data_IF_221494131058
#
_entry.id   IF_221494131058
#
_cell.length_a   1.000
_cell.length_b   1.000
_cell.length_c   1.000
_cell.angle_alpha   90.00
_cell.angle_beta   90.00
_cell.angle_gamma   90.00
#
_symmetry.space_group_name_H-M   'P 1'
#
loop_
_entity.id
_entity.type
_entity.pdbx_description
1 polymer ?
#
# COMPACT_ATOMS: atom_id res chain seq x y z
N UNK A 1 14.69 -14.21 90.36
CA UNK A 1 15.25 -14.38 89.00
C UNK A 1 14.90 -15.55 88.31
N UNK A 2 13.66 -15.42 87.99
CA UNK A 2 12.53 -16.66 87.71
C UNK A 2 11.45 -15.88 86.50
N UNK A 3 11.05 -15.27 86.11
CA UNK A 3 9.75 -14.49 85.77
C UNK A 3 10.30 -14.06 84.04
N UNK A 4 11.34 -14.67 83.68
CA UNK A 4 11.52 -14.30 81.33
C UNK A 4 11.35 -15.29 80.94
N UNK A 5 11.01 -16.27 81.39
CA UNK A 5 10.84 -18.27 81.00
C UNK A 5 9.14 -18.15 80.39
N UNK A 6 8.55 -17.13 80.73
CA UNK A 6 6.40 -17.12 80.52
C UNK A 6 6.42 -16.17 79.37
N UNK A 7 7.09 -16.03 78.55
CA UNK A 7 6.24 -15.64 77.40
C UNK A 7 6.09 -16.18 76.45
N UNK A 8 4.72 -16.25 75.92
CA UNK A 8 4.37 -16.98 74.98
C UNK A 8 4.87 -16.14 73.55
N UNK A 9 5.40 -17.30 72.93
CA UNK A 9 6.29 -16.61 71.13
C UNK A 9 5.45 -16.28 70.55
N UNK A 10 5.43 -15.48 69.79
CA UNK A 10 4.45 -14.26 68.85
C UNK A 10 3.83 -15.37 68.05
N UNK A 11 3.06 -15.29 67.61
CA UNK A 11 2.07 -16.31 66.76
C UNK A 11 2.21 -15.53 65.67
N UNK A 12 2.79 -16.91 64.09
CA UNK A 12 2.97 -16.20 63.53
C UNK A 12 1.82 -15.94 62.77
N UNK A 13 1.79 -14.40 62.46
CA UNK A 13 0.57 -13.67 61.08
C UNK A 13 0.88 -14.39 60.12
N UNK A 14 0.09 -15.20 60.13
CA UNK A 14 -0.46 -15.43 58.43
C UNK A 14 -0.85 -14.45 58.09
N UNK A 15 -0.36 -13.53 56.73
CA UNK A 15 -1.00 -13.12 56.03
C UNK A 15 -2.11 -13.70 55.11
N UNK A 16 -3.89 -13.44 55.54
CA UNK A 16 -4.84 -13.41 55.08
C UNK A 16 -4.95 -12.23 53.99
N UNK A 17 -4.62 -12.75 53.13
CA UNK A 17 -5.55 -12.45 51.68
C UNK A 17 -4.82 -12.73 50.57
N UNK A 18 -4.55 -13.92 49.92
CA UNK A 18 -3.96 -13.75 48.71
C UNK A 18 -4.72 -14.90 47.70
N UNK A 19 -6.36 -14.52 48.01
CA UNK A 19 -7.33 -15.75 47.60
C UNK A 19 -7.83 -15.00 46.50
N UNK A 20 -7.87 -13.73 46.04
CA UNK A 20 -8.94 -12.73 45.13
C UNK A 20 -8.17 -12.24 44.16
N UNK A 21 -7.13 -12.31 43.62
CA UNK A 21 -6.26 -11.90 43.03
C UNK A 21 -6.35 -12.50 41.48
N UNK A 22 -6.30 -13.68 40.97
CA UNK A 22 -6.37 -14.68 39.90
C UNK A 22 -7.14 -14.54 39.40
N UNK A 23 -8.80 -14.32 39.33
CA UNK A 23 -9.78 -13.95 38.77
C UNK A 23 -9.73 -12.71 38.11
N UNK A 24 -9.62 -11.38 38.87
CA UNK A 24 -9.26 -10.08 38.56
C UNK A 24 -8.33 -9.74 37.29
N UNK A 25 -6.92 -10.66 37.69
CA UNK A 25 -5.84 -10.52 36.91
C UNK A 25 -6.35 -11.55 35.25
N UNK A 26 -6.81 -12.58 35.48
CA UNK A 26 -7.50 -13.03 34.22
C UNK A 26 -8.43 -12.48 33.45
N UNK A 27 -9.24 -11.71 34.29
CA UNK A 27 -10.41 -10.81 33.01
C UNK A 27 -9.22 -9.78 32.84
N UNK A 28 -8.62 -9.27 33.44
CA UNK A 28 -8.11 -7.94 33.24
C UNK A 28 -7.26 -8.83 31.54
N UNK A 29 -6.42 -9.47 31.79
CA UNK A 29 -5.30 -10.23 30.68
C UNK A 29 -6.41 -10.46 29.66
N UNK A 30 -7.87 -11.37 29.68
CA UNK A 30 -8.77 -11.75 28.54
C UNK A 30 -8.81 -10.36 28.23
N UNK A 31 -9.31 -9.09 28.84
CA UNK A 31 -9.87 -7.83 28.80
C UNK A 31 -9.25 -6.78 27.56
N UNK A 32 -7.58 -7.27 27.69
CA UNK A 32 -6.57 -6.54 26.87
C UNK A 32 -6.54 -7.45 25.92
N UNK A 33 -6.28 -8.74 25.77
CA UNK A 33 -6.26 -9.45 24.64
C UNK A 33 -7.77 -9.23 23.71
N UNK A 34 -8.63 -9.41 24.49
CA UNK A 34 -9.99 -8.82 23.78
C UNK A 34 -9.97 -7.65 22.86
N UNK A 35 -9.50 -6.11 24.00
CA UNK A 35 -9.19 -4.71 23.21
C UNK A 35 -8.37 -4.88 22.07
N UNK A 36 -6.79 -5.76 22.77
CA UNK A 36 -5.93 -5.77 21.49
C UNK A 36 -6.21 -6.39 19.97
N UNK A 37 -7.15 -7.74 20.03
CA UNK A 37 -7.91 -8.12 18.78
C UNK A 37 -8.72 -7.04 17.68
N UNK A 38 -9.66 -6.37 19.00
CA UNK A 38 -10.61 -5.45 18.51
C UNK A 38 -10.00 -4.12 17.71
N UNK A 39 -8.59 -4.00 18.31
CA UNK A 39 -7.79 -2.76 17.57
C UNK A 39 -7.50 -3.21 16.00
N UNK A 40 -6.58 -5.07 16.38
CA UNK A 40 -5.89 -5.34 15.47
C UNK A 40 -7.30 -5.34 13.79
N UNK A 41 -8.18 -6.12 14.37
CA UNK A 41 -9.71 -5.79 13.35
C UNK A 41 -9.71 -4.76 12.62
N UNK A 42 -9.81 -3.82 13.42
CA UNK A 42 -10.46 -2.09 12.88
C UNK A 42 -9.04 -1.47 12.37
N UNK A 43 -8.01 -1.77 12.63
CA UNK A 43 -6.60 -1.04 12.13
C UNK A 43 -6.64 -1.68 10.67
N UNK A 44 -6.88 -3.24 10.46
CA UNK A 44 -6.77 -4.29 9.24
C UNK A 44 -8.10 -3.56 8.01
N UNK A 45 -9.13 -3.79 8.95
CA UNK A 45 -10.47 -2.99 7.90
C UNK A 45 -10.68 -1.79 7.08
N UNK A 46 -9.70 -0.80 8.26
CA UNK A 46 -9.60 0.84 7.44
C UNK A 46 -8.93 0.99 7.50
N UNK A 47 -7.52 0.27 7.18
CA UNK A 47 -5.85 0.48 6.38
C UNK A 47 -6.23 -0.60 5.43
N UNK A 48 -5.92 -1.55 4.87
CA UNK A 48 -6.17 -2.57 4.30
C UNK A 48 -7.50 -2.77 3.51
N UNK A 49 -7.38 -3.07 1.87
CA UNK A 49 -8.72 -3.29 1.14
C UNK A 49 -8.53 -4.59 0.25
N UNK A 50 -9.26 -5.68 0.32
CA UNK A 50 -8.57 -7.04 -0.82
C UNK A 50 -9.21 -6.02 -2.30
N UNK A 51 -8.34 -6.33 -3.45
CA UNK A 51 -8.65 -6.23 -4.97
C UNK A 51 -8.49 -7.79 -5.16
N UNK A 52 -9.50 -8.07 -6.73
CA UNK A 52 -9.05 -9.02 -7.62
C UNK A 52 -9.02 -8.29 -8.78
N UNK A 53 -7.86 -8.63 -9.37
CA UNK A 53 -6.98 -7.99 -10.75
C UNK A 53 -8.12 -8.83 -12.05
N UNK A 54 -8.44 -7.70 -12.21
CA UNK A 54 -9.18 -7.66 -13.68
C UNK A 54 -8.54 -7.24 -15.12
N UNK A 55 -8.14 -8.20 -15.76
CA UNK A 55 -7.58 -7.76 -17.36
C UNK A 55 -6.28 -8.10 -17.06
N UNK A 56 -5.57 -8.20 -18.01
CA UNK A 56 -4.31 -8.42 -18.74
C UNK A 56 -3.22 -7.44 -18.28
N UNK A 57 -3.57 -6.42 -18.49
CA UNK A 57 -2.94 -4.80 -18.31
C UNK A 57 -1.45 -4.84 -17.67
N UNK A 58 -1.63 -5.55 -16.42
CA UNK A 58 -0.30 -5.58 -15.27
C UNK A 58 0.13 -6.96 -15.56
N UNK A 59 0.02 -7.98 -16.46
CA UNK A 59 0.72 -8.93 -16.90
C UNK A 59 2.42 -9.15 -16.76
N UNK A 60 2.92 -9.77 -16.59
CA UNK A 60 4.35 -10.34 -15.94
C UNK A 60 4.38 -10.18 -14.40
N UNK A 61 3.73 -9.12 -14.14
CA UNK A 61 3.46 -8.65 -12.77
C UNK A 61 2.12 -9.32 -11.95
N UNK A 62 1.69 -9.11 -12.41
CA UNK A 62 -0.15 -9.37 -12.07
C UNK A 62 -0.53 -10.03 -12.60
N UNK A 63 -1.21 -11.30 -12.72
CA UNK A 63 -2.28 -11.85 -13.82
C UNK A 63 -4.09 -11.92 -13.08
N UNK A 64 -4.56 -12.37 -13.86
CA UNK A 64 -6.10 -12.39 -13.99
C UNK A 64 -6.15 -12.87 -12.35
N UNK A 65 -7.40 -12.97 -11.90
CA UNK A 65 -7.68 -13.26 -10.31
C UNK A 65 -7.12 -13.61 -9.54
N UNK A 66 -5.67 -12.68 -9.70
CA UNK A 66 -4.78 -12.28 -8.59
C UNK A 66 -5.91 -11.57 -7.46
N UNK A 67 -5.54 -12.10 -5.90
CA UNK A 67 -5.97 -10.99 -4.90
C UNK A 67 -4.77 -10.35 -4.36
N UNK A 68 -5.23 -8.76 -4.00
CA UNK A 68 -4.01 -8.41 -3.56
C UNK A 68 -4.82 -7.46 -2.18
N UNK A 69 -3.82 -7.36 -1.47
CA UNK A 69 -4.07 -6.40 -0.27
C UNK A 69 -3.11 -5.05 -1.01
N UNK A 70 -3.64 -3.76 -0.84
CA UNK A 70 -4.08 -2.62 -1.24
C UNK A 70 -3.88 -1.60 0.27
N UNK A 71 -2.62 -1.22 0.34
CA UNK A 71 -2.75 -0.50 1.77
C UNK A 71 -3.19 1.20 1.18
N UNK A 72 -4.71 2.26 2.16
CA UNK A 72 -5.14 3.01 1.99
C UNK A 72 -4.44 4.15 3.13
N UNK A 73 -4.50 4.01 3.78
CA UNK A 73 -3.09 5.10 4.58
C UNK A 73 -2.61 5.93 4.27
N UNK A 74 -1.89 6.06 2.86
CA UNK A 74 -1.46 6.89 2.27
C UNK A 74 -2.71 8.37 1.50
N UNK A 75 -4.15 7.60 1.19
CA UNK A 75 -4.76 8.53 1.25
C UNK A 75 -5.51 9.00 2.03
N UNK A 76 -5.85 8.25 3.18
CA UNK A 76 -6.42 8.97 4.84
C UNK A 76 -5.67 9.77 5.12
N UNK A 77 -4.44 10.05 5.54
CA UNK A 77 -3.45 10.57 6.15
C UNK A 77 -3.39 11.93 5.17
N UNK A 78 -3.11 11.94 3.81
CA UNK A 78 -3.16 13.27 2.95
C UNK A 78 -4.58 13.71 3.32
N UNK A 79 -5.66 13.37 3.13
CA UNK A 79 -7.08 14.22 3.87
C UNK A 79 -7.13 14.64 5.16
N UNK A 80 -5.96 14.01 5.84
CA UNK A 80 -6.46 14.56 7.46
C UNK A 80 -5.04 15.97 7.27
N UNK A 81 -4.17 15.29 6.82
CA UNK A 81 -3.06 16.20 6.88
C UNK A 81 -2.74 17.25 5.18
N UNK A 82 -3.84 17.67 4.36
CA UNK A 82 -3.99 18.54 3.42
C UNK A 82 -2.87 18.34 2.52
N UNK A 83 -1.76 17.55 2.46
CA UNK A 83 -0.68 17.08 1.68
C UNK A 83 -1.63 15.93 0.60
N UNK A 84 -1.14 16.32 -0.60
CA UNK A 84 -0.93 15.19 -1.46
C UNK A 84 0.02 13.81 -1.21
N UNK A 85 -0.69 12.47 -0.98
CA UNK A 85 0.12 11.72 -1.08
C UNK A 85 0.34 11.11 -2.37
N UNK A 86 1.74 11.29 -2.49
CA UNK A 86 2.66 10.86 -3.85
C UNK A 86 3.06 9.68 -3.68
N UNK A 87 3.14 8.67 -4.25
CA UNK A 87 3.41 7.54 -4.46
C UNK A 87 5.22 7.44 -4.45
N UNK A 88 6.15 6.08 -4.70
CA UNK A 88 7.37 6.31 -5.32
C UNK A 88 7.35 5.75 -6.83
N UNK A 89 8.17 6.46 -7.18
CA UNK A 89 8.62 5.73 -8.62
C UNK A 89 8.67 4.31 -9.08
N UNK A 90 7.63 3.63 -9.15
CA UNK A 90 7.79 2.00 -9.73
C UNK A 90 6.82 1.60 -8.75
N UNK A 91 5.91 2.13 -8.18
CA UNK A 91 5.11 1.70 -7.15
C UNK A 91 3.96 1.08 -7.88
N UNK A 92 3.08 0.08 -8.28
CA UNK A 92 1.75 -0.31 -8.22
C UNK A 92 0.58 0.66 -7.30
N UNK A 93 0.03 1.16 -7.88
CA UNK A 93 -0.95 1.76 -7.33
C UNK A 93 -2.21 1.54 -7.97
N UNK A 94 -3.73 1.79 -7.17
CA UNK A 94 -5.15 1.64 -7.71
C UNK A 94 -5.56 2.95 -7.71
N UNK A 95 -6.04 3.51 -8.49
CA UNK A 95 -6.71 5.06 -8.48
C UNK A 95 -8.01 4.89 -9.21
N UNK A 96 -8.92 5.83 -9.53
CA UNK A 96 -10.17 6.01 -9.71
C UNK A 96 -10.02 6.99 -11.20
N UNK A 97 -10.61 6.46 -12.54
CA UNK A 97 -10.53 6.41 -13.77
C UNK A 97 -12.42 7.25 -14.12
N UNK A 98 -12.17 8.48 -14.56
CA UNK A 98 -13.16 8.87 -15.39
C UNK A 98 -12.76 9.00 -17.00
N UNK A 99 -14.07 9.12 -17.91
CA UNK A 99 -13.75 9.68 -18.96
C UNK A 99 -13.16 8.47 -19.89
N UNK A 100 -13.39 7.02 -19.61
CA UNK A 100 -12.89 5.84 -20.02
C UNK A 100 -14.04 5.68 -21.31
N UNK A 101 -15.31 5.84 -21.20
CA UNK A 101 -16.21 5.32 -22.33
C UNK A 101 -16.10 5.93 -23.60
N UNK A 102 -15.09 6.82 -23.88
CA UNK A 102 -13.96 6.92 -24.77
C UNK A 102 -13.25 5.92 -25.73
N UNK A 103 -13.32 4.99 -24.91
CA UNK A 103 -12.10 3.89 -25.36
C UNK A 103 -13.15 2.73 -25.11
N UNK A 104 -14.05 2.61 -25.32
CA UNK A 104 -15.29 1.34 -25.17
C UNK A 104 -15.38 0.97 -23.30
N UNK A 105 -14.51 1.20 -22.72
CA UNK A 105 -14.79 0.60 -21.74
C UNK A 105 -16.05 1.54 -20.52
N UNK A 106 -16.47 1.31 -19.61
CA UNK A 106 -17.03 1.84 -18.34
C UNK A 106 -16.69 3.26 -18.07
N UNK A 107 -17.61 4.58 -17.83
CA UNK A 107 -17.16 5.65 -18.03
C UNK A 107 -15.99 6.09 -16.30
N UNK A 108 -16.53 5.21 -15.79
CA UNK A 108 -15.73 5.42 -14.46
C UNK A 108 -15.53 3.80 -13.88
N UNK A 109 -13.92 3.54 -13.69
CA UNK A 109 -13.55 2.43 -13.11
C UNK A 109 -12.41 2.70 -12.73
N UNK A 110 -12.11 1.62 -11.44
CA UNK A 110 -10.60 1.50 -10.93
C UNK A 110 -9.71 0.51 -11.56
N UNK A 111 -8.48 1.61 -11.61
CA UNK A 111 -7.62 0.89 -12.71
C UNK A 111 -6.30 0.28 -11.82
N UNK A 112 -5.50 -0.33 -11.83
CA UNK A 112 -3.97 -0.86 -11.40
C UNK A 112 -3.26 -0.95 -12.74
N UNK A 113 -2.28 0.38 -11.94
CA UNK A 113 -1.04 0.70 -12.70
C UNK A 113 0.14 1.09 -12.09
N UNK A 114 1.31 1.00 -12.41
CA UNK A 114 2.78 1.19 -11.96
C UNK A 114 3.06 2.69 -12.39
N UNK A 115 3.38 3.52 -11.49
CA UNK A 115 3.66 5.00 -11.40
C UNK A 115 5.02 5.03 -12.11
N UNK A 116 5.35 6.06 -13.42
CA UNK A 116 6.31 5.95 -14.11
C UNK A 116 6.91 7.36 -14.13
N UNK A 117 6.32 8.20 -13.51
CA UNK A 117 6.40 9.94 -13.50
C UNK A 117 5.92 10.13 -12.07
N UNK A 118 6.90 11.21 -12.08
CA UNK A 118 5.97 11.49 -10.52
C UNK A 118 5.87 13.46 -10.78
N UNK A 119 5.43 14.02 -10.00
CA UNK A 119 5.09 15.62 -10.12
C UNK A 119 6.60 16.21 -10.25
N UNK A 120 6.42 17.22 -11.39
CA UNK A 120 7.42 18.05 -11.91
C UNK A 120 8.90 17.03 -12.91
N UNK A 121 8.58 15.82 -13.18
CA UNK A 121 8.83 14.97 -13.98
C UNK A 121 8.42 15.51 -15.18
N UNK A 122 9.76 15.53 -16.48
CA UNK A 122 9.30 15.97 -18.10
C UNK A 122 9.40 14.19 -18.34
N UNK A 123 8.43 13.29 -18.86
CA UNK A 123 8.37 12.04 -19.31
C UNK A 123 8.62 12.09 -20.56
N UNK A 124 9.18 11.59 -21.02
CA UNK A 124 9.39 11.53 -22.80
C UNK A 124 9.35 9.79 -23.58
N UNK A 125 8.81 9.66 -23.78
CA UNK A 125 8.71 8.16 -24.78
C UNK A 125 8.99 7.95 -26.00
N UNK A 126 10.43 7.54 -25.91
CA UNK A 126 11.37 7.68 -27.35
C UNK A 126 12.31 6.27 -27.49
N UNK A 127 11.93 5.92 -28.78
CA UNK A 127 13.18 4.27 -29.14
C UNK A 127 12.27 3.53 -28.13
N UNK A 128 11.28 3.47 -28.24
CA UNK A 128 9.91 2.49 -27.81
C UNK A 128 10.75 2.20 -26.01
N UNK A 129 11.00 3.64 -25.04
CA UNK A 129 11.45 3.25 -23.97
C UNK A 129 10.92 4.77 -23.58
N UNK A 130 10.43 4.48 -22.25
CA UNK A 130 10.49 5.99 -21.12
C UNK A 130 11.71 6.14 -20.72
N UNK A 131 12.08 7.66 -21.18
CA UNK A 131 13.13 8.60 -20.70
C UNK A 131 12.82 9.39 -19.29
N UNK A 132 12.81 9.34 -17.83
CA UNK A 132 12.26 10.66 -17.69
C UNK A 132 13.74 11.51 -17.06
N UNK A 133 13.21 13.01 -17.18
CA UNK A 133 13.81 13.66 -16.90
C UNK A 133 13.66 14.39 -15.76
N UNK A 134 14.46 14.36 -14.62
CA UNK A 134 13.67 14.93 -12.98
C UNK A 134 15.27 15.89 -12.31
N UNK A 135 15.12 16.85 -11.69
CA UNK A 135 15.95 17.29 -10.67
C UNK A 135 17.61 16.83 -10.73
N UNK A 136 17.29 15.38 -10.23
CA UNK A 136 18.66 14.49 -10.48
C UNK A 136 18.43 13.31 -11.31
N UNK A 137 18.33 13.64 -12.19
CA UNK A 137 19.02 13.18 -13.30
C UNK A 137 18.38 14.02 -14.43
N UNK A 138 19.48 15.73 -14.61
CA UNK A 138 19.08 16.25 -16.15
C UNK A 138 19.16 16.09 -17.60
N UNK A 139 19.87 14.39 -17.32
CA UNK A 139 20.52 13.96 -19.02
C UNK A 139 19.48 12.68 -18.84
N UNK A 140 18.39 12.94 -18.39
CA UNK A 140 17.25 11.84 -18.45
C UNK A 140 18.04 9.90 -17.92
N UNK A 141 16.89 9.44 -17.28
CA UNK A 141 16.93 7.88 -17.13
C UNK A 141 16.06 7.15 -17.64
N UNK A 142 15.88 6.06 -17.75
CA UNK A 142 15.44 4.70 -18.26
C UNK A 142 15.14 3.99 -17.30
N UNK A 143 13.71 4.21 -16.44
CA UNK A 143 13.07 3.75 -15.29
C UNK A 143 13.01 2.16 -15.35
N UNK A 144 12.33 1.93 -16.83
CA UNK A 144 12.18 0.02 -16.94
C UNK A 144 13.61 -0.73 -17.15
N UNK A 145 14.67 0.16 -17.12
CA UNK A 145 15.90 -0.07 -17.20
C UNK A 145 16.89 -0.38 -16.08
N UNK A 146 16.86 0.68 -14.99
CA UNK A 146 17.53 0.58 -13.71
C UNK A 146 16.51 0.52 -12.72
N UNK A 147 15.29 -0.03 -12.67
CA UNK A 147 14.58 0.03 -11.57
C UNK A 147 14.68 -1.62 -11.38
N UNK A 148 14.09 -2.74 -10.43
CA UNK A 148 13.90 -3.47 -10.25
C UNK A 148 12.90 -4.66 -11.02
N UNK A 149 11.35 -3.47 -11.05
CA UNK A 149 10.39 -4.26 -12.08
C UNK A 149 10.81 -4.39 -13.59
N UNK A 150 11.26 -3.50 -13.99
CA UNK A 150 11.60 -3.38 -15.38
C UNK A 150 12.32 -4.55 -16.08
N UNK A 151 12.90 -5.52 -15.65
CA UNK A 151 13.77 -6.75 -16.07
C UNK A 151 12.63 -7.50 -16.98
N UNK A 152 11.02 -7.62 -17.17
CA UNK A 152 10.00 -8.33 -17.43
C UNK A 152 9.12 -7.20 -18.04
N UNK A 153 9.53 -5.90 -18.33
CA UNK A 153 8.84 -4.52 -19.10
C UNK A 153 9.01 -5.42 -20.57
N UNK A 154 8.15 -5.64 -21.56
CA UNK A 154 8.15 -5.42 -22.72
C UNK A 154 8.27 -4.00 -23.26
N UNK A 155 9.13 -3.68 -25.10
CA UNK A 155 9.03 -2.62 -25.30
C UNK A 155 7.93 -2.03 -25.56
N UNK A 156 7.86 -0.24 -25.29
CA UNK A 156 6.50 0.48 -24.98
C UNK A 156 6.28 1.13 -26.60
N UNK A 157 5.33 0.96 -26.90
CA UNK A 157 5.08 1.84 -28.29
C UNK A 157 4.12 3.14 -27.86
N UNK A 158 4.01 3.91 -28.66
CA UNK A 158 3.17 5.00 -28.50
C UNK A 158 4.57 6.27 -28.58
N UNK A 159 4.19 7.65 -28.68
CA UNK A 159 4.48 9.27 -28.16
C UNK A 159 4.43 9.66 -26.88
N UNK A 160 5.41 10.05 -26.41
CA UNK A 160 4.63 10.33 -25.06
C UNK A 160 6.03 11.76 -24.83
N UNK A 161 5.29 13.33 -24.64
CA UNK A 161 6.37 14.53 -24.68
C UNK A 161 5.77 15.60 -23.56
N UNK A 162 5.46 15.29 -21.77
CA UNK A 162 4.94 16.15 -21.59
C UNK A 162 5.56 16.55 -19.69
N UNK A 163 5.38 17.82 -19.51
CA UNK A 163 6.10 17.57 -18.30
C UNK A 163 5.06 17.32 -17.09
N UNK A 164 5.13 17.26 -16.28
CA UNK A 164 4.06 16.64 -14.98
C UNK A 164 3.94 17.81 -14.33
N UNK A 165 2.88 18.41 -13.57
CA UNK A 165 2.13 19.42 -12.91
C UNK A 165 2.74 18.86 -11.31
N UNK A 166 2.39 19.79 -10.29
CA UNK A 166 2.20 19.58 -8.86
C UNK A 166 1.41 17.92 -8.40
N UNK A 167 0.50 17.81 -8.97
CA UNK A 167 0.23 16.73 -7.87
C UNK A 167 -0.19 15.85 -9.16
N UNK A 168 0.22 15.79 -10.32
CA UNK A 168 0.24 14.92 -11.59
C UNK A 168 1.34 13.74 -11.58
N UNK A 169 0.57 12.16 -11.99
CA UNK A 169 1.49 11.46 -11.81
C UNK A 169 1.14 10.33 -13.30
N UNK A 170 2.26 9.89 -14.12
CA UNK A 170 1.75 9.21 -15.13
C UNK A 170 2.07 7.74 -14.90
N UNK A 171 1.65 7.07 -15.52
CA UNK A 171 1.10 5.50 -15.11
C UNK A 171 1.22 4.88 -16.29
N UNK A 172 1.82 3.43 -16.12
CA UNK A 172 1.91 2.57 -17.33
C UNK A 172 1.33 0.77 -16.31
N UNK A 173 0.55 0.74 -17.43
CA UNK A 173 0.32 -1.19 -17.30
C UNK A 173 1.69 -1.63 -17.71
N UNK A 174 2.11 -2.25 -17.02
CA UNK A 174 3.50 -3.71 -17.50
C UNK A 174 3.15 -4.26 -18.45
N UNK A 175 2.06 -4.73 -19.09
CA UNK A 175 1.57 -5.64 -20.26
C UNK A 175 1.35 -4.34 -21.51
N UNK A 176 2.98 -3.59 -21.41
CA UNK A 176 3.11 -2.33 -22.46
C UNK A 176 1.92 -2.24 -23.51
N UNK A 177 1.93 -3.66 -24.58
CA UNK A 177 0.68 -3.41 -26.10
C UNK A 177 -0.41 -3.60 -25.17
N UNK A 178 -0.88 -3.89 -24.29
CA UNK A 178 -1.95 -4.54 -23.87
C UNK A 178 -2.68 -3.75 -22.64
N UNK A 179 -2.49 -2.19 -22.51
CA UNK A 179 -2.58 -1.55 -21.22
C UNK A 179 -2.86 0.00 -21.91
N UNK A 180 -4.45 0.20 -21.72
CA UNK A 180 -5.20 1.39 -21.00
C UNK A 180 -4.92 2.25 -20.19
N UNK A 181 -3.68 2.93 -20.48
CA UNK A 181 -3.00 3.93 -19.37
C UNK A 181 -2.87 5.49 -19.61
N UNK A 182 -1.86 6.09 -19.38
CA UNK A 182 -1.56 7.30 -19.17
C UNK A 182 -0.68 7.70 -20.34
N UNK A 183 -0.50 6.61 -21.68
CA UNK A 183 -0.23 7.27 -22.70
C UNK A 183 -1.54 7.74 -23.58
N UNK A 184 -2.61 7.25 -23.49
CA UNK A 184 -4.14 7.07 -23.85
C UNK A 184 -5.00 8.09 -23.08
N UNK A 185 -5.07 8.16 -21.89
CA UNK A 185 -6.20 9.30 -21.00
C UNK A 185 -4.66 10.57 -20.48
N UNK A 186 -3.80 9.96 -20.43
CA UNK A 186 -3.25 11.11 -20.01
C UNK A 186 -2.93 11.34 -18.92
N UNK A 187 -1.87 12.12 -17.60
CA UNK A 187 -1.94 12.12 -16.54
C UNK A 187 -2.46 11.95 -15.37
N UNK A 188 -2.36 11.24 -14.35
CA UNK A 188 -3.73 10.98 -13.62
C UNK A 188 -3.53 12.33 -12.27
N UNK A 189 -4.28 12.53 -11.75
CA UNK A 189 -4.25 13.55 -10.22
C UNK A 189 -4.07 12.53 -8.97
N UNK A 190 -3.22 12.90 -8.36
CA UNK A 190 -2.83 12.04 -7.02
C UNK A 190 -3.79 12.33 -6.17
N UNK A 191 -4.88 12.90 -6.36
CA UNK A 191 -6.68 12.86 -5.42
C UNK A 191 -7.11 11.30 -5.79
N UNK A 192 -6.93 10.94 -7.48
CA UNK A 192 -7.57 9.89 -7.83
C UNK A 192 -6.71 8.35 -6.92
N UNK A 193 -5.95 8.43 -6.20
CA UNK A 193 -5.53 7.07 -5.81
C UNK A 193 -6.10 6.75 -4.53
N UNK A 194 -6.70 5.31 -4.66
CA UNK A 194 -7.10 4.39 -3.52
C UNK A 194 -6.05 4.12 -2.72
N UNK A 195 -5.05 3.46 -3.37
CA UNK A 195 -3.60 3.36 -2.35
C UNK A 195 -2.59 2.43 -3.29
N UNK A 196 -1.67 1.74 -2.49
CA UNK A 196 -0.46 1.36 -2.82
C UNK A 196 -0.77 0.10 -2.63
N UNK A 197 -0.61 -0.87 -3.54
CA UNK A 197 -0.15 -2.70 -3.66
C UNK A 197 1.18 -2.51 -2.53
N UNK A 198 0.36 -3.35 -1.73
CA UNK A 198 1.41 -4.22 -0.61
C UNK A 198 2.01 -5.55 -1.03
N UNK A 199 0.70 -6.21 -1.03
CA UNK A 199 0.84 -7.81 -1.15
C UNK A 199 0.25 -8.40 -1.95
N UNK A 200 0.87 -9.35 -2.86
CA UNK A 200 -0.49 -10.24 -3.38
C UNK A 200 -0.34 -11.57 -2.62
N UNK A 201 -1.43 -11.97 -2.11
CA UNK A 201 -2.26 -12.58 -1.14
C UNK A 201 -2.07 -14.29 -1.87
N UNK A 202 -3.20 -14.42 -3.27
CA UNK A 202 -3.29 -15.17 -3.91
C UNK A 202 -3.55 -15.20 -5.62
N UNK A 203 -2.38 -16.32 -6.27
CA UNK A 203 -2.22 -17.73 -5.73
C UNK A 203 -0.89 -17.94 -4.66
N UNK A 204 -1.37 -19.07 -3.56
CA UNK A 204 -0.38 -18.69 -2.35
C UNK A 204 1.42 -19.02 -2.89
N UNK A 205 1.13 -19.92 -3.97
CA UNK A 205 2.75 -20.16 -4.91
C UNK A 205 3.40 -19.26 -5.20
N UNK A 206 2.34 -17.80 -5.66
CA UNK A 206 2.87 -16.52 -5.86
C UNK A 206 2.70 -15.38 -5.07
N UNK A 207 2.27 -15.91 -3.61
CA UNK A 207 2.88 -14.74 -2.84
C UNK A 207 3.66 -13.89 -2.67
N UNK A 208 3.73 -12.45 -3.04
CA UNK A 208 4.88 -11.66 -2.90
C UNK A 208 4.36 -10.37 -2.09
N UNK A 209 5.46 -10.13 -1.23
CA UNK A 209 5.09 -8.52 -1.25
C UNK A 209 5.72 -7.23 -2.04
N UNK A 210 5.36 -6.03 -2.34
CA UNK A 210 5.38 -4.66 -3.27
C UNK A 210 6.12 -3.59 -2.59
#
# INVERSE_FOLDING_TARGET
MNDLLNQPLPTPVIPENQQHSGTRELFSTIGILCMAGLIAFLIIGFVFRSYQVDGPSMQNTLHNADKLIIWKVPRSWADITRHAYIPKRGDVIVFNQSGLSQFGQEDSKQLIKRVIGLPGDHVVLKDNTYVIYDAAHPKGFKPDKTLPYGKNIPSTSGEVDLTLGKDQLFVSGDNRPDSLDSRAFGPIQAKQIVGKLVLRVFPLSQAKVF
#
